data_IF_463507523870
#
_entry.id   IF_463507523870
#
_cell.length_a   1.000
_cell.length_b   1.000
_cell.length_c   1.000
_cell.angle_alpha   90.00
_cell.angle_beta   90.00
_cell.angle_gamma   90.00
#
_symmetry.space_group_name_H-M   'P 1'
#
loop_
_entity.id
_entity.type
_entity.pdbx_description
1 polymer ?
#
# COMPACT_ATOMS: atom_id res chain seq x y z
N UNK A 1 12.27 -71.00 -16.91
CA UNK A 1 11.86 -69.69 -17.08
C UNK A 1 11.15 -68.66 -16.55
N UNK A 2 10.04 -69.27 -15.98
CA UNK A 2 9.01 -68.62 -15.32
C UNK A 2 9.51 -67.46 -13.80
N UNK A 3 10.50 -68.23 -13.26
CA UNK A 3 11.19 -67.84 -12.31
C UNK A 3 12.05 -66.23 -12.70
N UNK A 4 13.39 -66.36 -13.72
CA UNK A 4 13.49 -65.14 -14.19
C UNK A 4 13.01 -64.11 -14.64
N UNK A 5 11.29 -64.04 -14.95
CA UNK A 5 10.39 -63.22 -15.33
C UNK A 5 9.96 -62.23 -13.89
N UNK A 6 9.95 -63.21 -13.19
CA UNK A 6 9.46 -62.66 -12.16
C UNK A 6 10.26 -62.23 -11.15
N UNK A 7 11.39 -62.49 -11.18
CA UNK A 7 12.64 -61.39 -10.61
C UNK A 7 12.96 -60.29 -11.38
N UNK A 8 13.03 -60.35 -12.97
CA UNK A 8 12.42 -58.71 -13.56
C UNK A 8 11.43 -57.92 -13.17
N UNK A 9 10.31 -58.75 -13.20
CA UNK A 9 8.80 -57.90 -12.70
C UNK A 9 9.06 -57.09 -11.21
N UNK A 10 9.74 -58.10 -10.28
CA UNK A 10 10.04 -57.22 -9.20
C UNK A 10 11.05 -56.42 -9.00
N UNK A 11 12.62 -56.13 -9.58
CA UNK A 11 13.27 -55.52 -9.98
C UNK A 11 12.23 -54.02 -10.36
N UNK A 12 11.77 -54.59 -11.69
CA UNK A 12 11.17 -52.87 -12.36
C UNK A 12 10.17 -52.55 -11.04
N UNK A 13 8.84 -52.95 -10.34
CA UNK A 13 8.31 -52.36 -9.61
C UNK A 13 9.17 -51.71 -8.41
N UNK A 14 10.28 -52.61 -8.10
CA UNK A 14 10.99 -52.08 -6.95
C UNK A 14 11.78 -50.38 -7.50
N UNK A 15 12.06 -50.43 -8.24
CA UNK A 15 13.11 -49.11 -8.94
C UNK A 15 11.84 -48.32 -8.85
N UNK A 16 10.72 -48.45 -9.75
CA UNK A 16 9.07 -47.34 -9.91
C UNK A 16 8.87 -47.13 -8.67
N UNK A 17 8.71 -48.22 -7.78
CA UNK A 17 7.87 -47.30 -6.33
C UNK A 17 9.31 -46.41 -6.15
N UNK A 18 11.01 -46.97 -5.86
CA UNK A 18 11.71 -45.75 -5.50
C UNK A 18 11.46 -44.27 -6.12
N UNK A 19 11.94 -44.50 -8.00
CA UNK A 19 11.25 -43.58 -8.28
C UNK A 19 10.10 -42.76 -8.01
N UNK A 20 9.45 -43.24 -7.65
CA UNK A 20 7.91 -42.47 -7.51
C UNK A 20 7.71 -41.98 -6.22
N UNK A 21 8.46 -42.65 -5.21
CA UNK A 21 8.64 -42.00 -3.81
C UNK A 21 9.07 -40.68 -3.88
N UNK A 22 10.45 -40.96 -4.45
CA UNK A 22 11.56 -39.81 -4.70
C UNK A 22 10.95 -38.77 -4.86
N UNK A 23 9.97 -38.52 -6.14
CA UNK A 23 9.01 -37.46 -6.70
C UNK A 23 7.87 -36.96 -5.86
N UNK A 24 7.23 -38.14 -5.24
CA UNK A 24 6.00 -37.90 -4.16
C UNK A 24 6.66 -36.91 -3.32
N UNK A 25 7.79 -37.27 -2.31
CA UNK A 25 8.56 -36.44 -1.24
C UNK A 25 9.38 -35.27 -1.91
N UNK A 26 9.67 -34.80 -3.57
CA UNK A 26 9.97 -33.95 -3.94
C UNK A 26 8.86 -32.78 -3.70
N UNK A 27 7.61 -33.21 -4.30
CA UNK A 27 6.75 -32.47 -4.83
C UNK A 27 6.13 -31.95 -3.36
N UNK A 28 6.33 -32.70 -2.49
CA UNK A 28 5.55 -32.80 -1.17
C UNK A 28 6.28 -31.47 -0.27
N UNK A 29 7.76 -31.64 -0.72
CA UNK A 29 8.55 -30.63 0.07
C UNK A 29 7.99 -28.95 -0.66
N UNK A 30 8.44 -28.97 -2.18
CA UNK A 30 8.03 -28.12 -3.28
C UNK A 30 6.94 -27.31 -2.83
N UNK A 31 5.49 -27.81 -2.47
CA UNK A 31 4.30 -27.48 -2.25
C UNK A 31 4.39 -26.93 -1.02
N UNK A 32 4.79 -27.64 0.30
CA UNK A 32 5.13 -27.03 1.38
C UNK A 32 6.14 -25.41 1.16
N UNK A 33 7.26 -25.36 0.84
CA UNK A 33 8.26 -24.51 -0.12
C UNK A 33 7.06 -23.15 -0.25
N UNK A 34 6.13 -23.86 -1.05
CA UNK A 34 5.34 -22.33 -2.23
C UNK A 34 4.21 -21.80 -1.10
N UNK A 35 3.75 -22.57 0.07
CA UNK A 35 2.43 -22.44 0.80
C UNK A 35 3.14 -21.28 1.62
N UNK A 36 4.35 -21.92 2.66
CA UNK A 36 4.74 -21.08 3.25
C UNK A 36 5.37 -19.67 2.86
N UNK A 37 5.95 -19.69 1.55
CA UNK A 37 5.97 -18.42 0.76
C UNK A 37 4.85 -17.37 0.80
N UNK A 38 3.91 -17.86 -0.12
CA UNK A 38 2.51 -16.96 0.06
C UNK A 38 2.01 -17.00 1.53
N UNK A 39 1.98 -17.62 2.68
CA UNK A 39 1.72 -17.05 3.61
C UNK A 39 2.63 -16.18 4.43
N UNK A 40 3.87 -16.25 4.38
CA UNK A 40 4.61 -15.19 4.92
C UNK A 40 4.76 -13.99 3.75
N UNK A 41 3.80 -13.86 2.80
CA UNK A 41 3.88 -12.67 1.87
C UNK A 41 3.12 -11.76 2.06
N UNK A 42 1.28 -12.95 2.29
CA UNK A 42 0.38 -12.18 3.19
C UNK A 42 0.58 -11.25 4.16
N UNK A 43 1.27 -12.32 5.37
CA UNK A 43 1.15 -11.35 6.32
C UNK A 43 2.43 -10.16 6.27
N UNK A 44 3.33 -10.16 5.61
CA UNK A 44 4.10 -9.31 5.12
C UNK A 44 3.20 -7.76 4.87
N UNK A 45 2.48 -8.36 3.41
CA UNK A 45 1.84 -7.33 2.69
C UNK A 45 1.02 -6.50 4.02
N UNK A 46 -0.06 -7.39 5.12
CA UNK A 46 -1.05 -6.93 5.45
C UNK A 46 -0.30 -5.96 6.93
N UNK A 47 0.80 -6.34 7.06
CA UNK A 47 1.94 -5.46 8.42
C UNK A 47 2.29 -4.46 7.70
N UNK A 48 2.37 -4.44 6.14
CA UNK A 48 2.59 -3.16 5.47
C UNK A 48 1.68 -2.17 5.33
N UNK A 49 0.10 -2.84 5.36
CA UNK A 49 -1.32 -2.35 4.86
C UNK A 49 -1.18 -1.42 6.63
N UNK A 50 -1.54 -2.07 7.26
CA UNK A 50 -1.82 -1.78 8.64
C UNK A 50 -0.36 -0.45 9.24
N UNK A 51 0.38 -0.75 8.90
CA UNK A 51 1.73 0.18 8.87
C UNK A 51 1.22 1.74 8.59
N UNK A 52 0.81 1.38 6.86
CA UNK A 52 0.48 2.66 6.42
C UNK A 52 -0.60 3.07 6.54
N UNK A 53 -1.64 2.36 7.33
CA UNK A 53 -2.68 3.17 7.91
C UNK A 53 -3.03 3.98 9.15
N UNK A 54 -1.98 3.61 9.72
CA UNK A 54 -1.26 4.37 10.99
C UNK A 54 -0.79 5.30 11.16
N UNK A 55 -0.04 5.68 9.73
CA UNK A 55 0.77 6.71 9.24
C UNK A 55 -0.54 8.01 8.79
N UNK A 56 -1.68 7.27 8.15
CA UNK A 56 -2.65 8.37 7.95
C UNK A 56 -3.57 9.18 8.73
N UNK A 57 -3.75 8.20 9.68
CA UNK A 57 -4.60 8.26 11.15
C UNK A 57 -3.91 9.13 12.19
N UNK A 58 -2.21 9.04 11.74
CA UNK A 58 -1.78 10.17 12.29
C UNK A 58 -1.83 11.80 12.18
N UNK A 59 -2.31 12.09 10.30
CA UNK A 59 -1.96 13.58 10.00
C UNK A 59 -3.52 13.72 9.53
N UNK A 60 -3.95 13.15 9.45
CA UNK A 60 -5.43 13.47 8.77
C UNK A 60 -6.29 14.34 9.25
N UNK A 61 -6.24 14.74 10.73
CA UNK A 61 -6.94 15.45 11.42
C UNK A 61 -6.20 17.06 11.22
N UNK A 62 -4.44 16.84 11.27
CA UNK A 62 -3.95 18.16 11.16
C UNK A 62 -4.90 18.51 9.56
N UNK A 63 -4.24 17.81 8.19
CA UNK A 63 -4.91 18.33 7.31
C UNK A 63 -6.28 18.62 6.89
N UNK A 64 -7.11 17.96 7.52
CA UNK A 64 -8.93 19.12 8.02
C UNK A 64 -8.68 19.95 8.79
N UNK A 65 -8.09 19.63 9.49
CA UNK A 65 -7.80 21.16 10.49
C UNK A 65 -7.16 22.70 9.70
N UNK A 66 -6.17 22.56 8.96
CA UNK A 66 -5.52 23.42 8.41
C UNK A 66 -6.44 23.50 7.07
N UNK A 67 -7.27 22.36 6.07
CA UNK A 67 -8.51 22.69 5.51
C UNK A 67 -9.29 23.96 6.25
N UNK A 68 -10.14 23.43 6.91
CA UNK A 68 -11.09 24.59 7.62
C UNK A 68 -10.60 25.62 8.16
N UNK A 69 -9.73 25.68 8.67
CA UNK A 69 -8.70 26.90 9.00
C UNK A 69 -8.34 27.86 8.22
N UNK A 70 -8.29 27.11 6.91
CA UNK A 70 -7.74 27.99 5.96
C UNK A 70 -9.10 28.83 5.10
N UNK A 71 -9.61 27.95 5.11
CA UNK A 71 -11.70 28.32 4.30
C UNK A 71 -12.05 29.35 5.39
N UNK A 72 -11.74 29.53 6.61
CA UNK A 72 -12.41 30.41 7.78
C UNK A 72 -11.78 31.42 7.85
N UNK A 73 -10.63 31.58 7.20
CA UNK A 73 -10.21 33.23 7.55
C UNK A 73 -10.33 33.87 5.70
N UNK A 74 -10.24 32.62 4.92
CA UNK A 74 -10.72 33.23 3.35
C UNK A 74 -12.07 33.91 3.36
N UNK A 75 -12.79 33.12 3.78
CA UNK A 75 -14.28 34.22 4.43
C UNK A 75 -14.48 35.12 4.90
N UNK A 76 -13.31 35.23 5.99
CA UNK A 76 -13.56 36.48 6.17
C UNK A 76 -12.98 37.59 5.83
N UNK A 77 -12.68 37.90 4.66
CA UNK A 77 -11.78 38.48 3.72
C UNK A 77 -10.89 39.31 4.55
N UNK A 78 -10.35 39.13 5.55
CA UNK A 78 -9.02 39.63 6.49
C UNK A 78 -8.08 38.86 6.79
N UNK A 79 -6.81 39.06 5.92
CA UNK A 79 -5.88 38.13 6.26
C UNK A 79 -4.82 39.21 7.07
N UNK A 80 -5.36 40.40 7.36
CA UNK A 80 -3.86 41.06 7.79
C UNK A 80 -3.46 40.43 8.61
N UNK A 81 -2.18 40.14 8.30
CA UNK A 81 -1.53 39.10 9.68
C UNK A 81 -1.73 37.79 9.77
N UNK A 82 -2.38 37.43 8.69
CA UNK A 82 -2.69 35.82 8.45
C UNK A 82 -0.95 35.11 8.50
N UNK A 83 -0.59 34.77 9.90
CA UNK A 83 0.40 34.10 10.23
C UNK A 83 -0.14 32.58 10.56
N UNK A 84 -0.15 31.86 9.70
CA UNK A 84 -1.16 30.56 10.15
C UNK A 84 -0.35 29.75 11.20
N UNK A 85 -0.35 29.81 12.63
CA UNK A 85 0.42 29.47 13.55
C UNK A 85 -0.14 28.05 14.30
N UNK A 86 -1.18 27.90 13.32
CA UNK A 86 -1.63 26.51 13.45
C UNK A 86 -1.31 25.87 11.73
N UNK A 87 -0.28 26.09 10.89
CA UNK A 87 0.43 25.26 9.59
C UNK A 87 1.41 25.43 10.27
N UNK A 88 2.14 23.70 10.37
CA UNK A 88 3.22 23.16 10.46
C UNK A 88 3.78 22.38 9.41
N UNK A 89 3.59 23.04 8.13
CA UNK A 89 4.14 22.63 6.98
C UNK A 89 2.95 21.67 5.96
N UNK A 90 3.19 20.95 5.15
CA UNK A 90 2.71 20.07 4.43
C UNK A 90 2.29 18.90 4.67
N UNK A 91 3.11 18.06 5.33
CA UNK A 91 3.14 17.04 6.05
C UNK A 91 2.98 15.77 5.33
N UNK A 92 3.37 15.58 4.57
CA UNK A 92 3.31 14.34 3.28
C UNK A 92 3.45 13.61 3.60
N UNK A 93 3.13 12.60 3.51
CA UNK A 93 3.41 11.10 3.70
C UNK A 93 4.15 10.21 3.14
N UNK A 94 5.26 9.53 3.19
CA UNK A 94 5.46 8.28 2.58
C UNK A 94 4.97 6.51 3.05
N UNK A 95 4.90 5.90 1.96
CA UNK A 95 4.12 4.78 1.92
C UNK A 95 5.34 3.56 1.87
N UNK A 96 5.52 2.56 2.86
CA UNK A 96 6.26 1.22 2.39
C UNK A 96 5.44 0.22 1.55
N UNK A 97 6.28 -0.28 0.71
CA UNK A 97 5.49 -1.09 -0.54
C UNK A 97 6.27 -1.92 -0.89
N UNK A 98 7.14 -2.51 -0.05
CA UNK A 98 8.46 -3.17 0.35
C UNK A 98 7.85 -5.14 -0.07
N UNK A 99 6.92 -5.12 0.69
CA UNK A 99 6.20 -6.51 0.48
C UNK A 99 5.51 -6.57 -0.94
N UNK A 100 4.68 -5.59 -1.01
CA UNK A 100 3.85 -5.88 -2.19
C UNK A 100 4.80 -5.78 -3.74
N UNK A 101 5.95 -5.34 -3.89
CA UNK A 101 7.18 -5.02 -4.54
C UNK A 101 7.21 -6.63 -4.74
N UNK A 102 7.54 -6.90 -3.79
CA UNK A 102 8.02 -8.41 -3.68
C UNK A 102 7.23 -9.69 -3.90
N UNK A 103 5.74 -9.34 -3.93
CA UNK A 103 4.95 -10.40 -4.40
C UNK A 103 4.83 -9.97 -6.07
N UNK A 104 5.17 -9.21 -6.45
CA UNK A 104 5.12 -9.25 -7.72
C UNK A 104 6.40 -9.54 -8.46
N UNK A 105 7.42 -9.16 -7.91
CA UNK A 105 9.21 -9.86 -8.47
C UNK A 105 9.23 -11.44 -8.37
N UNK A 106 8.76 -11.55 -7.10
CA UNK A 106 8.39 -13.69 -7.11
C UNK A 106 7.62 -14.10 -8.02
N UNK A 107 6.21 -13.69 -8.17
CA UNK A 107 5.26 -14.05 -9.14
C UNK A 107 4.28 -14.86 -7.92
N UNK A 108 4.23 -14.62 -6.74
CA UNK A 108 3.44 -15.29 -5.83
C UNK A 108 2.28 -14.60 -5.50
N UNK A 109 1.88 -13.48 -6.18
CA UNK A 109 0.84 -12.97 -6.52
C UNK A 109 -0.35 -13.80 -7.54
N UNK A 110 0.47 -14.49 -8.24
CA UNK A 110 -0.21 -15.20 -9.83
C UNK A 110 -1.18 -16.42 -8.48
N UNK A 111 -1.05 -16.76 -7.45
CA UNK A 111 -1.57 -17.88 -6.58
C UNK A 111 -2.55 -17.53 -5.87
N UNK A 112 -2.45 -15.84 -5.96
CA UNK A 112 -3.33 -15.63 -5.20
C UNK A 112 -5.06 -15.22 -5.44
N UNK A 113 -6.54 -15.44 -4.38
CA UNK A 113 -7.42 -15.02 -5.09
C UNK A 113 -7.43 -13.92 -6.10
N UNK A 114 -8.39 -13.82 -7.06
CA UNK A 114 -8.30 -12.27 -8.00
C UNK A 114 -8.91 -11.47 -6.64
N UNK A 115 -9.77 -11.59 -5.99
CA UNK A 115 -10.74 -9.96 -5.01
C UNK A 115 -9.36 -10.12 -4.10
N UNK A 116 -8.71 -10.94 -3.08
CA UNK A 116 -7.66 -10.18 -2.39
C UNK A 116 -6.57 -9.60 -3.38
N UNK A 117 -6.17 -9.69 -4.65
CA UNK A 117 -5.11 -9.23 -5.46
C UNK A 117 -5.76 -7.79 -6.09
N UNK A 118 -7.14 -7.97 -5.91
CA UNK A 118 -7.75 -6.54 -6.64
C UNK A 118 -7.59 -5.37 -5.32
N UNK A 119 -8.29 -6.02 -4.28
CA UNK A 119 -7.95 -5.05 -3.25
C UNK A 119 -6.75 -4.74 -2.81
N UNK A 120 -5.75 -5.37 -2.73
CA UNK A 120 -4.20 -4.69 -2.64
C UNK A 120 -3.99 -3.85 -3.43
N UNK A 121 -4.05 -4.03 -4.57
CA UNK A 121 -3.88 -3.34 -6.39
C UNK A 121 -4.81 -1.93 -6.14
N UNK A 122 -5.94 -2.32 -5.47
CA UNK A 122 -6.29 -0.97 -5.42
C UNK A 122 -5.48 -0.07 -4.41
N UNK A 123 -5.52 -0.55 -2.99
CA UNK A 123 -4.52 0.27 -2.14
C UNK A 123 -3.23 0.99 -2.33
N UNK A 124 -2.42 -0.09 -2.98
CA UNK A 124 -1.03 0.50 -3.52
C UNK A 124 -1.06 1.38 -4.93
N UNK A 125 -2.50 1.33 -5.70
CA UNK A 125 -2.54 2.15 -6.62
C UNK A 125 -2.85 3.34 -5.96
N UNK A 126 -4.01 3.90 -4.93
CA UNK A 126 -4.42 5.35 -4.22
C UNK A 126 -3.03 5.06 -3.59
N UNK A 127 -2.51 4.70 -2.45
CA UNK A 127 -1.19 5.13 -1.95
C UNK A 127 -0.27 6.04 -3.01
N UNK A 128 0.11 5.13 -4.79
CA UNK A 128 0.72 5.69 -5.21
C UNK A 128 0.52 7.40 -6.10
N UNK A 129 -0.73 7.48 -6.13
CA UNK A 129 -1.74 8.63 -6.49
C UNK A 129 -2.03 9.76 -5.45
N UNK A 130 -1.77 9.25 -4.06
CA UNK A 130 -1.46 10.09 -3.33
C UNK A 130 0.41 10.76 -3.19
N UNK A 131 0.96 10.15 -3.16
CA UNK A 131 2.77 10.27 -3.25
C UNK A 131 2.79 11.70 -4.48
N UNK A 132 2.73 11.00 -5.67
CA UNK A 132 2.30 11.71 -6.99
C UNK A 132 1.53 13.04 -6.67
N UNK A 133 0.95 13.20 -5.94
CA UNK A 133 0.31 14.06 -5.68
C UNK A 133 1.01 15.20 -4.37
N UNK A 134 1.06 14.54 -3.70
CA UNK A 134 2.16 15.41 -2.58
C UNK A 134 2.91 15.51 -2.72
N UNK A 135 4.05 15.14 -3.99
CA UNK A 135 4.95 15.86 -4.19
C UNK A 135 4.88 16.83 -5.08
N UNK A 136 3.39 16.89 -6.04
CA UNK A 136 3.23 17.87 -6.87
C UNK A 136 2.93 19.14 -5.55
N UNK A 137 2.36 19.16 -4.78
CA UNK A 137 1.85 19.75 -3.89
C UNK A 137 2.85 19.70 -2.83
N UNK A 138 3.87 19.79 -2.67
CA UNK A 138 5.51 20.15 -1.60
C UNK A 138 6.26 20.81 -3.05
N UNK A 139 6.17 20.36 -4.63
CA UNK A 139 6.73 21.43 -5.05
C UNK A 139 5.87 23.03 -5.27
N UNK A 140 4.92 22.81 -5.72
CA UNK A 140 4.22 24.36 -5.90
C UNK A 140 4.06 24.57 -4.30
N UNK A 141 4.13 24.26 -2.84
CA UNK A 141 4.85 25.02 -1.73
C UNK A 141 5.86 25.90 -1.74
N UNK A 142 7.06 24.94 -2.10
CA UNK A 142 8.06 25.53 -2.07
C UNK A 142 8.56 26.68 -3.14
N UNK A 143 8.21 26.73 -4.42
CA UNK A 143 8.05 27.36 -5.42
C UNK A 143 6.88 28.74 -5.16
N UNK A 144 6.47 28.74 -4.17
CA UNK A 144 5.55 29.94 -3.94
C UNK A 144 6.33 31.33 -3.11
N UNK A 145 5.98 32.66 -3.21
CA UNK A 145 6.93 33.89 -2.72
C UNK A 145 6.21 33.78 -1.43
N UNK A 146 6.76 34.17 -0.27
CA UNK A 146 6.63 34.33 1.03
C UNK A 146 6.79 35.87 1.73
N UNK A 147 6.46 36.56 0.88
CA UNK A 147 6.89 37.90 1.28
C UNK A 147 5.43 38.18 2.25
N UNK A 148 5.66 38.87 3.42
CA UNK A 148 4.72 39.07 4.35
C UNK A 148 3.19 40.49 3.83
N UNK A 149 2.69 40.08 2.56
CA UNK A 149 1.90 40.95 2.22
C UNK A 149 0.47 40.13 2.31
N UNK A 150 -0.44 41.17 2.10
CA UNK A 150 -1.74 40.64 1.89
C UNK A 150 -2.53 39.79 0.71
N UNK A 151 -1.36 39.81 -0.50
CA UNK A 151 -1.52 39.29 -2.03
C UNK A 151 -0.89 37.79 -1.32
N UNK A 152 0.20 37.69 -1.15
CA UNK A 152 0.63 36.30 -0.93
C UNK A 152 0.21 35.59 0.10
N UNK A 153 -0.38 36.16 1.21
CA UNK A 153 -1.20 35.34 2.31
C UNK A 153 -2.54 35.12 1.57
N UNK A 154 -3.29 35.57 0.75
CA UNK A 154 -4.19 34.94 -0.14
C UNK A 154 -3.62 33.92 -0.94
N UNK A 155 -2.32 33.68 -1.91
CA UNK A 155 -2.52 33.26 -2.50
C UNK A 155 -2.07 31.92 -1.96
N UNK A 156 -1.45 31.65 -0.46
CA UNK A 156 -0.95 30.33 0.71
C UNK A 156 -2.23 30.05 1.09
N UNK A 157 -2.96 31.07 1.18
CA UNK A 157 -4.09 30.28 2.42
C UNK A 157 -5.31 29.92 0.80
N UNK A 158 -5.62 30.24 -0.44
CA UNK A 158 -5.63 29.64 -1.23
C UNK A 158 -5.29 28.47 -1.96
N UNK A 159 -4.02 28.11 -2.19
CA UNK A 159 -3.55 27.19 -2.34
C UNK A 159 -3.70 25.89 -1.15
N UNK A 160 -3.74 26.64 0.13
CA UNK A 160 -3.65 25.24 1.52
C UNK A 160 -5.18 25.08 0.86
N UNK A 161 -6.18 25.62 1.29
CA UNK A 161 -7.91 25.48 0.80
C UNK A 161 -8.07 24.47 -0.01
N UNK A 162 -7.48 24.37 -1.04
CA UNK A 162 -7.50 23.82 -2.21
C UNK A 162 -6.99 22.19 -2.19
N UNK A 163 -5.82 22.51 -1.78
CA UNK A 163 -4.93 21.67 -1.62
C UNK A 163 -5.21 20.38 -0.96
N UNK A 164 -5.47 21.07 0.46
CA UNK A 164 -5.40 20.34 1.66
C UNK A 164 -7.24 19.84 1.37
N UNK A 165 -7.61 19.91 1.01
CA UNK A 165 -9.03 19.43 0.65
C UNK A 165 -9.04 17.72 -1.00
N UNK A 166 -8.27 17.88 -1.66
CA UNK A 166 -7.95 17.32 -2.42
C UNK A 166 -7.17 15.97 -1.51
N UNK A 167 -6.23 16.36 -0.62
CA UNK A 167 -5.16 15.48 0.45
C UNK A 167 -6.43 14.87 1.62
N UNK A 168 -7.11 15.60 1.99
CA UNK A 168 -8.41 14.84 2.70
C UNK A 168 -8.87 13.84 2.10
N UNK A 169 -9.68 13.78 0.81
CA UNK A 169 -10.16 13.06 0.05
C UNK A 169 -9.58 11.93 -0.31
N UNK A 170 -8.60 12.03 -0.77
CA UNK A 170 -7.46 10.76 -1.10
C UNK A 170 -7.14 10.19 0.16
N UNK A 171 -7.04 10.76 1.22
CA UNK A 171 -6.44 9.97 2.55
C UNK A 171 -7.80 9.46 3.11
N UNK A 172 -9.17 9.79 3.01
CA UNK A 172 -10.19 8.91 3.40
C UNK A 172 -10.90 8.23 2.37
N UNK A 173 -10.42 8.03 0.98
CA UNK A 173 -10.54 7.11 -0.26
C UNK A 173 -9.54 6.03 0.05
N UNK A 174 -8.22 6.02 0.66
CA UNK A 174 -7.59 5.67 1.03
C UNK A 174 -7.68 4.38 1.78
N UNK A 175 -8.07 5.07 3.16
CA UNK A 175 -8.58 4.36 4.21
C UNK A 175 -9.61 3.65 3.85
N UNK A 176 -10.51 3.86 3.50
CA UNK A 176 -11.39 2.69 2.75
C UNK A 176 -11.35 1.66 2.30
N UNK A 177 -10.18 2.28 0.89
CA UNK A 177 -9.45 0.72 0.29
C UNK A 177 -8.72 -0.09 1.17
N UNK A 178 -8.17 0.54 2.38
CA UNK A 178 -7.17 -0.66 3.55
C UNK A 178 -7.97 -0.64 4.07
N UNK A 179 -9.31 -0.22 4.56
CA UNK A 179 -10.50 -1.33 5.69
C UNK A 179 -10.94 -2.42 4.51
N UNK A 180 -11.32 -2.12 3.61
CA UNK A 180 -11.77 -2.76 2.42
C UNK A 180 -10.65 -4.54 2.44
N UNK A 181 -9.45 -3.54 2.22
CA UNK A 181 -8.35 -5.00 1.51
C UNK A 181 -7.97 -5.72 2.76
N UNK A 182 -7.78 -5.13 4.03
CA UNK A 182 -7.97 -6.24 5.68
C UNK A 182 -9.26 -6.79 5.92
N UNK A 183 -10.31 -6.42 5.33
CA UNK A 183 -11.37 -7.26 5.43
C UNK A 183 -11.22 -9.02 5.03
N UNK A 184 -10.58 -8.47 3.18
CA UNK A 184 -10.42 -9.60 2.17
C UNK A 184 -9.61 -10.29 2.36
N UNK A 185 -8.79 -10.12 3.12
CA UNK A 185 -7.40 -10.64 3.55
C UNK A 185 -7.65 -11.85 4.66
N UNK A 186 -8.25 -11.40 5.84
CA UNK A 186 -8.85 -11.89 6.56
C UNK A 186 -9.89 -12.81 6.79
N UNK A 187 -10.95 -13.34 5.60
CA UNK A 187 -11.51 -14.11 5.05
C UNK A 187 -11.03 -14.97 4.03
#
# INVERSE_FOLDING_TARGET
MKSKINDLLIQVISVTIGVFLGFAISNWSEVRKETNKYNSLIENVESEIQSNKIKIEKVIDYHRMVRDSTRFYMMKKDLKGFKPGFFNGVNTLSFSNSAFQTGIQTGVFNKIDLNKIQAINDVYTKQRAYEEYSNILLSGFITMDFIDNDESNWKIATFLSISMNDVVIKEEQLLKSIDNALSVLNE
#
